data_IF_361956608691
#
_entry.id   IF_361956608691
#
_cell.length_a   1.000
_cell.length_b   1.000
_cell.length_c   1.000
_cell.angle_alpha   90.00
_cell.angle_beta   90.00
_cell.angle_gamma   90.00
#
_symmetry.space_group_name_H-M   'P 1'
#
loop_
_entity.id
_entity.type
_entity.pdbx_description
1 polymer ?
#
# COMPACT_ATOMS: atom_id res chain seq x y z
N UNK A 1 38.60 13.65 -39.51
CA UNK A 1 37.79 13.54 -39.17
C UNK A 1 37.53 12.16 -38.74
N UNK A 2 37.27 11.28 -37.41
CA UNK A 2 36.21 10.67 -37.27
C UNK A 2 36.38 10.89 -35.57
N UNK A 3 34.97 11.85 -35.02
CA UNK A 3 34.41 11.79 -33.85
C UNK A 3 33.96 10.39 -33.38
N UNK A 4 35.02 9.84 -32.59
CA UNK A 4 34.43 9.02 -31.12
C UNK A 4 33.65 9.15 -30.24
N UNK A 5 32.42 8.88 -30.46
CA UNK A 5 31.36 9.03 -29.36
C UNK A 5 31.71 8.69 -28.15
N UNK A 6 31.26 9.52 -27.72
CA UNK A 6 31.19 9.15 -25.59
C UNK A 6 30.80 8.29 -25.81
N UNK A 7 30.92 7.33 -24.38
CA UNK A 7 30.18 6.13 -24.13
C UNK A 7 28.93 6.63 -23.32
N UNK A 8 28.28 5.98 -22.97
CA UNK A 8 26.74 5.83 -22.34
C UNK A 8 27.25 5.91 -20.72
N UNK A 9 26.74 6.92 -19.70
CA UNK A 9 26.87 7.05 -18.60
C UNK A 9 26.00 5.49 -17.72
N UNK A 10 26.11 5.01 -17.35
CA UNK A 10 25.09 3.86 -16.67
C UNK A 10 24.41 4.72 -15.54
N UNK A 11 23.00 4.00 -15.88
CA UNK A 11 22.31 4.23 -14.41
C UNK A 11 22.51 3.79 -13.16
N UNK A 12 23.20 4.80 -12.23
CA UNK A 12 23.27 4.63 -11.18
C UNK A 12 21.84 4.21 -10.14
N UNK A 13 21.72 2.92 -10.67
CA UNK A 13 20.61 1.85 -9.97
C UNK A 13 21.02 1.16 -8.96
N UNK A 14 20.70 0.58 -8.06
CA UNK A 14 20.36 -0.22 -6.94
C UNK A 14 21.07 -1.05 -6.72
N UNK A 15 23.07 -1.94 -6.37
CA UNK A 15 23.70 -2.84 -7.18
C UNK A 15 22.84 -4.09 -6.20
N UNK A 16 22.07 -3.95 -5.17
CA UNK A 16 22.07 -4.68 -4.23
C UNK A 16 20.49 -5.54 -4.79
N UNK A 17 19.35 -4.79 -5.34
CA UNK A 17 18.58 -4.82 -6.13
C UNK A 17 19.37 -5.45 -7.40
N UNK A 18 19.91 -5.16 -8.22
CA UNK A 18 20.40 -5.62 -9.32
C UNK A 18 21.00 -6.78 -9.22
N UNK A 19 21.60 -7.00 -7.92
CA UNK A 19 22.29 -8.40 -7.46
C UNK A 19 21.07 -9.33 -7.52
N UNK A 20 20.16 -8.81 -6.48
CA UNK A 20 19.10 -10.01 -6.33
C UNK A 20 18.03 -10.50 -6.98
N UNK A 21 17.91 -9.58 -8.77
CA UNK A 21 17.60 -9.92 -10.18
C UNK A 21 18.32 -10.45 -10.76
N UNK A 22 19.39 -10.52 -10.79
CA UNK A 22 20.62 -10.92 -11.71
C UNK A 22 19.99 -12.47 -12.50
N UNK A 23 19.09 -13.25 -11.27
CA UNK A 23 19.10 -14.67 -12.06
C UNK A 23 17.57 -15.07 -12.25
N UNK A 24 17.22 -16.12 -12.24
CA UNK A 24 16.17 -16.37 -12.20
C UNK A 24 15.45 -16.29 -10.58
N UNK A 25 14.29 -15.99 -10.21
CA UNK A 25 13.57 -15.72 -9.00
C UNK A 25 13.71 -17.27 -8.51
N UNK A 26 13.98 -17.44 -6.82
CA UNK A 26 13.46 -18.79 -6.19
C UNK A 26 11.87 -18.83 -6.40
N UNK A 27 11.40 -19.83 -6.01
CA UNK A 27 9.96 -20.26 -6.16
C UNK A 27 9.94 -21.00 -4.90
N UNK A 28 8.63 -20.55 -4.04
CA UNK A 28 8.21 -21.18 -3.28
C UNK A 28 6.59 -21.56 -3.64
N UNK A 29 6.45 -22.68 -3.12
CA UNK A 29 4.48 -22.83 -3.43
C UNK A 29 4.06 -23.53 -2.13
N UNK A 30 2.65 -22.56 -2.14
CA UNK A 30 1.88 -22.39 -1.10
C UNK A 30 0.57 -22.63 -1.61
N UNK A 31 -0.49 -23.97 -1.09
CA UNK A 31 -1.26 -24.29 -1.62
C UNK A 31 -1.89 -25.55 -0.44
N UNK A 32 -3.63 -25.40 -0.31
CA UNK A 32 -4.23 -26.06 0.99
C UNK A 32 -4.47 -27.46 0.54
N UNK A 33 -4.54 -27.73 -0.32
CA UNK A 33 -4.85 -29.50 -0.92
C UNK A 33 -3.32 -29.69 -1.29
N UNK A 34 -3.54 -31.31 -0.72
CA UNK A 34 -2.38 -31.98 -0.87
C UNK A 34 -1.54 -32.02 -2.77
N UNK A 35 -0.66 -31.80 -3.12
CA UNK A 35 -0.02 -31.60 -4.81
C UNK A 35 1.03 -31.74 -4.80
N UNK A 36 1.54 -30.73 -5.64
CA UNK A 36 2.89 -30.43 -6.05
C UNK A 36 3.04 -28.80 -5.24
N UNK A 37 2.95 -28.46 -3.67
CA UNK A 37 3.46 -27.14 -2.71
C UNK A 37 4.07 -27.82 -2.23
N UNK A 38 4.76 -26.98 -2.09
CA UNK A 38 6.09 -26.81 -1.36
C UNK A 38 5.84 -26.98 0.30
N UNK A 39 4.50 -25.66 0.61
CA UNK A 39 4.32 -26.06 2.44
C UNK A 39 2.72 -25.63 2.21
N UNK A 40 2.35 -26.43 3.01
CA UNK A 40 0.45 -25.73 3.68
C UNK A 40 0.09 -24.78 4.05
N UNK A 41 1.07 -23.81 4.39
CA UNK A 41 0.62 -22.21 5.04
C UNK A 41 1.87 -21.53 4.78
N UNK A 42 1.33 -19.84 4.40
CA UNK A 42 2.30 -19.11 4.13
C UNK A 42 3.23 -18.76 5.16
N UNK A 43 3.15 -18.96 6.62
CA UNK A 43 4.40 -18.65 7.48
C UNK A 43 5.03 -19.50 7.32
N UNK A 44 5.39 -20.90 7.50
CA UNK A 44 5.85 -21.84 6.84
C UNK A 44 7.43 -21.76 5.48
N UNK A 45 6.54 -21.05 4.73
CA UNK A 45 7.15 -20.71 3.40
C UNK A 45 7.84 -19.34 3.60
N UNK A 46 7.34 -18.62 4.26
CA UNK A 46 8.42 -17.46 4.89
C UNK A 46 9.42 -17.58 5.78
N UNK A 47 8.99 -18.68 6.86
CA UNK A 47 10.14 -19.44 7.57
C UNK A 47 11.20 -19.86 7.10
N UNK A 48 11.11 -20.73 6.02
CA UNK A 48 12.06 -21.63 5.10
C UNK A 48 13.13 -20.62 4.32
N UNK A 49 12.86 -19.10 3.88
CA UNK A 49 13.70 -18.05 3.21
C UNK A 49 14.87 -17.67 4.37
N UNK A 50 15.77 -18.08 4.00
CA UNK A 50 16.78 -17.37 4.97
C UNK A 50 17.39 -16.55 5.39
N UNK A 51 17.97 -16.01 6.21
CA UNK A 51 17.78 -14.26 7.00
C UNK A 51 19.08 -14.22 6.03
N UNK A 52 19.02 -12.80 5.53
CA UNK A 52 20.70 -12.01 4.35
C UNK A 52 19.82 -12.63 3.54
N UNK A 53 18.88 -12.72 2.90
CA UNK A 53 18.30 -13.38 1.36
C UNK A 53 18.97 -12.46 0.91
N UNK A 54 19.59 -13.07 -0.58
CA UNK A 54 20.46 -11.87 -0.99
C UNK A 54 20.06 -12.35 -3.00
N UNK A 55 18.64 -12.81 -3.03
CA UNK A 55 18.11 -13.55 -4.46
C UNK A 55 16.35 -13.39 -4.33
N UNK A 56 15.95 -12.49 -5.32
CA UNK A 56 14.13 -12.46 -5.50
C UNK A 56 13.86 -13.93 -4.74
N UNK A 57 13.22 -14.48 -3.72
CA UNK A 57 12.24 -15.42 -3.26
C UNK A 57 10.72 -15.09 -3.63
N UNK A 58 10.55 -15.87 -4.74
CA UNK A 58 8.75 -15.36 -4.88
C UNK A 58 8.07 -16.50 -4.24
N UNK A 59 7.25 -16.23 -2.91
CA UNK A 59 5.96 -17.33 -2.35
C UNK A 59 4.93 -17.12 -3.22
N UNK A 60 4.46 -18.03 -3.98
CA UNK A 60 3.54 -18.05 -4.73
C UNK A 60 2.44 -19.03 -4.18
N UNK A 61 1.13 -18.44 -3.90
CA UNK A 61 -0.03 -18.57 -2.97
C UNK A 61 -1.50 -18.79 -3.96
N UNK A 62 -1.31 -20.18 -3.88
CA UNK A 62 -2.44 -20.72 -4.76
C UNK A 62 -3.88 -20.06 -3.73
N UNK A 63 -5.29 -20.13 -4.39
CA UNK A 63 -6.46 -20.11 -4.33
C UNK A 63 -6.81 -20.88 -2.92
N UNK A 64 -7.54 -20.02 -2.10
CA UNK A 64 -8.01 -20.19 -0.73
C UNK A 64 -7.86 -19.74 0.33
N UNK A 65 -8.32 -19.67 1.42
CA UNK A 65 -8.70 -19.26 3.18
C UNK A 65 -7.49 -19.02 3.83
N UNK A 66 -6.50 -18.74 4.02
CA UNK A 66 -5.04 -18.72 5.05
C UNK A 66 -5.63 -18.32 5.99
N UNK A 67 -5.59 -18.91 7.36
CA UNK A 67 -6.85 -18.20 8.45
C UNK A 67 -4.72 -17.97 9.51
N UNK A 68 -4.36 -17.65 8.90
CA UNK A 68 -2.50 -16.68 9.51
C UNK A 68 -2.19 -15.45 9.80
N UNK A 69 -1.39 -15.05 10.70
CA UNK A 69 -0.63 -13.99 10.96
C UNK A 69 0.39 -14.12 10.52
N UNK A 70 0.75 -13.30 9.68
CA UNK A 70 2.20 -13.49 8.90
C UNK A 70 3.06 -11.99 9.32
N UNK A 71 3.75 -12.43 9.25
CA UNK A 71 5.42 -11.39 9.57
C UNK A 71 6.10 -11.77 8.33
N UNK A 72 6.71 -11.39 7.23
CA UNK A 72 7.56 -11.19 6.91
C UNK A 72 9.04 -10.16 7.74
N UNK A 73 9.57 -10.84 7.80
CA UNK A 73 10.71 -10.20 8.86
C UNK A 73 11.90 -9.09 8.27
N UNK A 74 12.62 -7.98 8.91
CA UNK A 74 13.56 -7.81 8.14
C UNK A 74 14.74 -7.97 7.73
N UNK A 75 15.27 -8.92 8.17
CA UNK A 75 15.90 -10.11 7.81
C UNK A 75 16.18 -10.68 6.54
N UNK A 76 14.77 -10.48 5.94
CA UNK A 76 14.81 -11.07 4.57
C UNK A 76 14.03 -10.90 3.83
N UNK A 77 15.26 -10.01 3.25
CA UNK A 77 14.92 -8.86 1.64
C UNK A 77 14.37 -9.58 0.57
N UNK A 78 14.02 -8.72 -0.40
CA UNK A 78 13.26 -9.36 -2.03
C UNK A 78 12.79 -10.71 -1.73
N UNK A 79 12.24 -10.60 -0.61
CA UNK A 79 10.76 -11.46 -0.46
C UNK A 79 9.46 -10.89 -1.22
N UNK A 80 8.24 -11.84 -2.43
CA UNK A 80 7.51 -11.25 -2.87
C UNK A 80 6.28 -12.46 -2.64
N UNK A 81 5.63 -12.02 -2.25
CA UNK A 81 3.96 -13.18 -2.26
C UNK A 81 3.14 -12.63 -3.38
N UNK A 82 2.98 -13.70 -4.01
CA UNK A 82 2.74 -13.92 -5.43
C UNK A 82 0.98 -14.53 -5.44
N UNK A 83 -0.21 -13.95 -4.92
CA UNK A 83 -1.42 -15.30 -5.36
C UNK A 83 -1.64 -15.29 -6.72
N UNK A 84 -2.35 -16.41 -6.79
CA UNK A 84 -2.59 -16.71 -8.03
C UNK A 84 -3.80 -15.71 -8.30
N UNK A 85 -3.49 -15.18 -9.99
CA UNK A 85 -4.42 -13.87 -10.67
C UNK A 85 -5.87 -14.78 -10.91
N UNK A 86 -5.74 -16.00 -11.08
CA UNK A 86 -7.02 -17.06 -11.57
C UNK A 86 -8.17 -17.30 -10.22
N UNK A 87 -7.71 -17.60 -9.23
CA UNK A 87 -7.99 -17.86 -7.55
C UNK A 87 -6.82 -16.97 -6.58
N UNK A 88 -7.72 -15.27 -6.50
CA UNK A 88 -6.52 -14.94 -5.21
C UNK A 88 -6.92 -15.43 -3.91
N UNK A 89 -5.80 -15.51 -3.36
CA UNK A 89 -5.49 -15.92 -1.99
C UNK A 89 -6.60 -15.05 -1.09
N UNK A 90 -6.73 -15.46 0.09
CA UNK A 90 -7.31 -14.72 1.59
C UNK A 90 -6.23 -14.97 2.14
N UNK A 91 -5.97 -13.92 3.20
CA UNK A 91 -5.24 -14.40 4.28
C UNK A 91 -5.88 -13.06 5.40
N UNK A 92 -6.33 -14.10 6.33
CA UNK A 92 -7.26 -13.94 7.29
C UNK A 92 -6.91 -13.75 8.83
N UNK A 93 -7.04 -13.01 9.27
CA UNK A 93 -6.70 -13.02 11.16
C UNK A 93 -7.77 -12.07 11.81
N UNK A 94 -8.19 -12.25 12.93
CA UNK A 94 -9.02 -11.41 14.21
C UNK A 94 -8.33 -10.77 15.12
N UNK A 95 -6.95 -10.32 14.88
CA UNK A 95 -6.35 -9.23 16.00
C UNK A 95 -7.22 -7.85 16.11
N UNK A 96 -7.44 -7.41 17.37
CA UNK A 96 -7.99 -6.38 17.27
C UNK A 96 -6.68 -5.72 18.75
N UNK A 97 -6.34 -4.18 18.52
CA UNK A 97 -5.73 -3.16 19.55
C UNK A 97 -6.44 -3.33 20.23
N UNK A 98 -7.21 -3.97 20.95
CA UNK A 98 -7.67 -4.29 22.45
C UNK A 98 -6.65 -5.28 23.04
N UNK A 99 -6.20 -6.37 22.07
CA UNK A 99 -5.67 -6.99 21.96
C UNK A 99 -4.26 -7.24 22.06
N UNK A 100 -4.10 -6.76 21.49
CA UNK A 100 -2.92 -6.64 20.61
C UNK A 100 -1.93 -5.41 20.41
N UNK A 101 -2.76 -4.44 20.70
CA UNK A 101 -2.61 -2.77 20.50
C UNK A 101 -2.44 -2.38 18.54
N UNK A 102 -2.74 -1.34 18.64
CA UNK A 102 -3.33 -1.52 16.72
C UNK A 102 -1.53 -1.84 15.69
N UNK A 103 -0.28 -1.34 16.28
CA UNK A 103 1.40 -2.24 15.23
C UNK A 103 0.93 -3.22 15.19
N UNK A 104 0.35 -4.21 16.45
CA UNK A 104 0.90 -5.58 16.30
C UNK A 104 -0.34 -6.52 16.20
N UNK A 105 -1.73 -5.82 15.97
CA UNK A 105 -3.16 -5.87 15.25
C UNK A 105 -3.07 -6.66 13.91
N UNK A 106 -1.71 -6.33 13.29
CA UNK A 106 -1.39 -6.59 11.50
C UNK A 106 -2.02 -8.21 11.31
N UNK A 107 -2.64 -8.48 10.38
CA UNK A 107 -2.90 -9.84 9.88
C UNK A 107 -1.57 -10.04 9.36
N UNK A 108 -1.38 -9.11 8.25
CA UNK A 108 0.34 -9.45 7.72
C UNK A 108 0.87 -8.17 8.28
N UNK A 109 2.14 -8.02 8.34
CA UNK A 109 3.15 -7.74 8.49
C UNK A 109 4.02 -7.49 7.91
N UNK A 110 4.28 -6.83 6.88
CA UNK A 110 6.26 -6.68 6.64
C UNK A 110 6.77 -5.29 6.79
N UNK A 111 7.70 -6.10 7.68
CA UNK A 111 9.07 -4.96 7.84
C UNK A 111 10.06 -5.34 7.10
N UNK A 112 10.11 -6.15 5.72
CA UNK A 112 11.38 -6.49 4.66
C UNK A 112 11.54 -5.12 3.83
N UNK A 113 12.82 -5.15 2.89
CA UNK A 113 13.18 -4.29 2.56
C UNK A 113 12.84 -4.95 0.73
N UNK A 114 12.54 -3.82 -0.19
CA UNK A 114 12.39 -4.51 -1.49
C UNK A 114 11.65 -5.67 -1.35
N UNK A 115 10.29 -5.67 -0.83
CA UNK A 115 9.25 -6.35 -0.95
C UNK A 115 8.20 -6.10 -1.88
N UNK A 116 7.96 -7.27 -2.52
CA UNK A 116 6.33 -7.06 -4.03
C UNK A 116 5.22 -7.91 -2.97
N UNK A 117 4.29 -7.48 -3.18
CA UNK A 117 2.53 -8.34 -3.72
C UNK A 117 1.90 -7.81 -4.75
N UNK A 118 1.80 -8.92 -5.20
CA UNK A 118 0.98 -9.30 -6.43
C UNK A 118 -0.06 -10.29 -6.59
N UNK A 119 -1.11 -9.85 -6.87
CA UNK A 119 -2.65 -10.21 -6.98
C UNK A 119 -3.04 -10.94 -5.32
N UNK A 120 -2.48 -10.00 -4.58
CA UNK A 120 -2.15 -10.71 -3.41
C UNK A 120 -3.41 -10.75 -2.39
N UNK A 121 -3.04 -11.47 -1.42
CA UNK A 121 -4.12 -12.04 -0.50
C UNK A 121 -4.88 -10.90 0.45
N UNK A 122 -6.04 -10.88 0.11
CA UNK A 122 -6.67 -9.98 0.88
C UNK A 122 -6.91 -10.46 2.31
N UNK A 123 -6.44 -9.47 3.21
CA UNK A 123 -6.69 -9.45 4.71
C UNK A 123 -7.55 -8.69 4.91
N UNK A 124 -8.45 -9.65 5.94
CA UNK A 124 -9.81 -9.34 6.49
C UNK A 124 -9.85 -9.28 7.83
N UNK A 125 -10.53 -8.24 8.04
CA UNK A 125 -10.62 -8.35 9.92
C UNK A 125 -12.20 -8.80 9.78
N UNK A 126 -12.73 -9.91 10.90
CA UNK A 126 -14.10 -10.37 11.15
C UNK A 126 -14.78 -9.61 12.72
N UNK A 127 -14.27 -8.52 13.01
CA UNK A 127 -14.92 -7.89 13.95
C UNK A 127 -15.38 -6.47 13.71
N UNK A 128 -16.40 -5.94 13.70
CA UNK A 128 -16.63 -4.41 13.76
C UNK A 128 -16.10 -4.25 15.20
N UNK A 129 -16.18 -2.81 15.32
CA UNK A 129 -15.82 -2.08 17.06
C UNK A 129 -14.56 -1.55 17.21
N UNK A 130 -13.68 -1.82 16.79
CA UNK A 130 -12.17 -0.85 17.33
C UNK A 130 -11.21 -0.94 15.93
N UNK A 131 -10.24 -0.67 16.26
CA UNK A 131 -9.20 -0.86 15.55
C UNK A 131 -8.45 -2.08 15.36
N UNK A 132 -8.21 -2.68 13.74
CA UNK A 132 -7.60 -3.54 13.52
C UNK A 132 -6.99 -3.76 12.13
N UNK A 133 -5.64 -3.65 12.13
CA UNK A 133 -4.94 -3.65 10.91
C UNK A 133 -4.55 -4.63 9.91
N UNK A 134 -5.55 -4.79 8.76
CA UNK A 134 -5.26 -5.55 7.77
C UNK A 134 -3.88 -6.23 7.23
N UNK A 135 -2.98 -4.57 7.08
CA UNK A 135 -1.81 -4.98 6.59
C UNK A 135 -1.10 -3.62 6.81
N UNK A 136 0.51 -4.05 7.61
CA UNK A 136 1.24 -2.78 7.80
C UNK A 136 2.54 -3.37 7.19
N UNK A 137 2.85 -2.19 6.64
CA UNK A 137 4.13 -2.36 5.88
C UNK A 137 5.24 -0.75 6.94
N UNK A 138 6.39 -1.50 6.97
CA UNK A 138 7.40 -0.69 7.76
C UNK A 138 9.25 -1.11 6.70
N UNK A 139 9.07 -1.98 6.22
CA UNK A 139 10.15 -2.00 5.20
C UNK A 139 10.18 -1.29 3.79
N UNK A 140 11.45 -0.57 3.48
CA UNK A 140 11.50 0.39 2.80
C UNK A 140 11.67 -0.29 0.75
N UNK A 141 11.29 0.89 0.38
CA UNK A 141 10.95 0.30 -1.66
C UNK A 141 10.28 -1.01 -1.67
N UNK A 142 9.26 -1.06 -0.52
CA UNK A 142 8.01 -2.14 -1.35
C UNK A 142 7.12 -1.58 -2.14
N UNK A 143 6.56 -2.68 -3.13
CA UNK A 143 5.67 -2.07 -4.36
C UNK A 143 4.42 -3.31 -3.78
N UNK A 144 3.27 -3.47 -3.77
CA UNK A 144 1.64 -3.70 -4.32
C UNK A 144 1.05 -3.40 -5.43
N UNK A 145 1.20 -4.81 -6.48
CA UNK A 145 0.24 -4.24 -7.23
C UNK A 145 -1.17 -4.97 -7.54
N UNK A 146 -2.25 -4.57 -7.81
CA UNK A 146 -3.42 -5.81 -7.83
C UNK A 146 -3.57 -6.17 -6.16
N UNK A 147 -3.21 -5.44 -5.06
CA UNK A 147 -3.67 -5.81 -3.72
C UNK A 147 -5.23 -5.75 -3.49
N UNK A 148 -5.72 -6.33 -2.76
CA UNK A 148 -6.91 -5.59 -1.78
C UNK A 148 -6.56 -6.02 -0.52
N UNK A 149 -6.97 -4.83 0.01
CA UNK A 149 -7.22 -4.59 1.30
C UNK A 149 -8.34 -4.12 1.83
N UNK A 150 -8.52 -5.31 3.35
CA UNK A 150 -9.74 -4.55 3.76
C UNK A 150 -10.03 -4.87 5.10
N UNK A 151 -10.39 -4.11 5.73
CA UNK A 151 -10.90 -3.62 7.12
C UNK A 151 -11.71 -2.83 7.33
N UNK A 152 -11.50 -2.07 8.42
CA UNK A 152 -12.78 -1.43 8.92
C UNK A 152 -12.16 -0.24 9.70
N UNK A 153 -11.09 0.21 10.64
CA UNK A 153 -10.71 1.40 11.03
C UNK A 153 -9.69 0.62 11.19
N UNK A 154 -8.58 1.62 10.96
CA UNK A 154 -6.75 1.12 10.95
C UNK A 154 -6.65 -0.05 9.79
N UNK A 155 -6.93 -0.27 8.57
CA UNK A 155 -7.12 -1.24 7.44
C UNK A 155 -5.78 -1.36 6.79
N UNK A 156 -4.58 -0.10 6.86
CA UNK A 156 -3.44 0.07 6.02
C UNK A 156 -2.55 0.63 6.65
N UNK A 157 -1.58 0.11 7.64
CA UNK A 157 -0.73 0.99 8.54
C UNK A 157 0.60 0.90 7.42
N UNK A 158 0.52 2.08 6.75
CA UNK A 158 2.10 2.49 5.83
C UNK A 158 2.69 3.36 6.83
N UNK A 159 3.56 2.48 7.46
CA UNK A 159 4.08 2.88 8.77
C UNK A 159 5.51 3.75 8.19
N UNK A 160 6.72 3.64 7.65
CA UNK A 160 7.62 4.09 7.24
C UNK A 160 7.82 3.26 5.91
N UNK A 161 8.77 4.29 4.87
CA UNK A 161 9.95 3.88 4.44
C UNK A 161 9.22 4.56 2.88
N UNK A 162 9.46 4.10 1.29
CA UNK A 162 9.35 4.46 0.38
C UNK A 162 8.51 2.98 -0.27
N UNK A 163 6.63 3.59 -0.44
CA UNK A 163 5.83 2.59 -1.11
C UNK A 163 5.15 2.61 -2.40
N UNK A 164 4.63 1.53 -3.18
CA UNK A 164 4.38 1.93 -4.28
C UNK A 164 2.76 0.93 -3.89
N UNK A 165 1.93 1.77 -4.19
CA UNK A 165 0.52 0.88 -4.54
C UNK A 165 0.01 1.28 -6.30
N UNK A 166 -0.33 0.17 -6.49
CA UNK A 166 -0.53 0.25 -8.14
C UNK A 166 -1.47 -0.73 -8.43
N UNK A 167 -2.88 -0.23 -9.00
CA UNK A 167 -4.16 -1.07 -9.38
C UNK A 167 -4.83 -1.40 -8.31
N UNK A 168 -4.82 -0.79 -7.06
CA UNK A 168 -5.12 -1.73 -5.87
C UNK A 168 -6.26 -1.54 -5.17
N UNK A 169 -6.74 -2.15 -4.24
CA UNK A 169 -7.77 -1.70 -3.70
C UNK A 169 -8.02 -1.53 -1.96
N UNK A 170 -8.37 -0.97 -1.70
CA UNK A 170 -8.36 -0.27 -0.25
C UNK A 170 -9.82 -0.14 0.45
N UNK A 171 -10.72 -0.67 1.79
CA UNK A 171 -11.40 -0.50 1.76
C UNK A 171 -10.99 -0.49 3.87
N UNK A 172 -12.29 0.70 3.76
CA UNK A 172 -11.92 0.76 5.16
C UNK A 172 -13.73 1.79 5.96
N UNK A 173 -12.84 2.54 7.09
CA UNK A 173 -14.00 3.24 7.96
C UNK A 173 -13.02 4.89 8.57
N UNK A 174 -12.63 4.30 9.57
CA UNK A 174 -11.65 5.36 10.22
C UNK A 174 -10.42 5.16 10.06
N UNK A 175 -9.25 5.94 10.11
CA UNK A 175 -7.78 6.12 9.80
C UNK A 175 -7.39 5.17 9.08
N UNK A 176 -7.82 4.89 7.78
CA UNK A 176 -7.96 3.43 7.25
C UNK A 176 -7.16 2.95 6.16
N UNK A 177 -6.10 3.98 5.85
CA UNK A 177 -4.69 4.62 5.15
C UNK A 177 -3.48 5.34 6.55
N UNK A 178 -3.32 5.11 7.09
CA UNK A 178 -2.30 5.82 8.22
C UNK A 178 -0.85 5.67 8.30
N UNK A 179 0.26 6.21 9.26
CA UNK A 179 1.40 6.09 9.02
C UNK A 179 1.97 7.22 8.42
N UNK A 180 3.81 7.24 8.33
CA UNK A 180 4.71 8.00 7.91
C UNK A 180 5.22 7.69 7.01
N UNK A 181 4.77 7.10 5.89
CA UNK A 181 5.42 6.26 4.74
C UNK A 181 5.51 7.35 3.67
N UNK A 182 6.46 7.08 2.61
CA UNK A 182 6.77 8.29 1.67
C UNK A 182 6.20 7.13 0.21
N UNK A 183 4.82 7.42 -0.06
CA UNK A 183 3.75 6.09 -0.63
C UNK A 183 3.51 6.93 -1.81
N UNK A 184 3.54 6.46 -3.12
CA UNK A 184 2.09 6.91 -4.07
C UNK A 184 1.17 5.59 -4.35
N UNK A 185 -0.04 5.73 -4.40
CA UNK A 185 -1.08 5.31 -4.08
C UNK A 185 -1.73 5.92 -5.96
N UNK A 186 -1.28 4.78 -6.39
CA UNK A 186 -1.74 5.02 -8.26
C UNK A 186 -2.86 3.94 -8.88
N UNK A 187 -3.54 5.16 -9.14
CA UNK A 187 -5.15 3.89 -9.74
C UNK A 187 -5.38 2.87 -8.51
N UNK A 188 -5.81 3.57 -7.53
CA UNK A 188 -6.15 2.60 -6.43
C UNK A 188 -7.33 3.22 -6.20
N UNK A 189 -8.85 2.11 -5.77
CA UNK A 189 -10.06 2.30 -5.54
C UNK A 189 -10.20 2.34 -4.06
N UNK A 190 -10.52 3.53 -3.77
CA UNK A 190 -10.27 3.86 -2.06
C UNK A 190 -11.84 3.67 -1.66
N UNK A 191 -12.40 2.87 -0.94
CA UNK A 191 -13.62 2.83 -0.11
C UNK A 191 -14.43 2.76 1.40
N UNK A 192 -14.40 3.69 0.94
CA UNK A 192 -15.09 3.84 2.44
C UNK A 192 -16.71 3.18 2.49
N UNK A 193 -16.93 2.38 4.01
CA UNK A 193 -17.78 1.94 4.23
C UNK A 193 -18.72 2.53 5.85
N UNK A 194 -17.59 3.27 6.17
CA UNK A 194 -18.62 4.49 7.30
C UNK A 194 -19.73 4.48 7.01
N UNK A 195 -20.78 4.35 8.12
CA UNK A 195 -22.38 4.81 8.39
C UNK A 195 -22.19 6.44 8.71
N UNK A 196 -21.91 6.73 9.72
CA UNK A 196 -21.28 8.19 10.36
C UNK A 196 -20.48 9.01 9.70
N UNK A 197 -18.80 8.60 10.37
CA UNK A 197 -17.73 9.45 9.91
C UNK A 197 -16.93 8.46 9.63
N UNK A 198 -16.39 8.84 8.46
CA UNK A 198 -15.43 8.09 7.37
C UNK A 198 -14.02 9.01 7.52
N UNK A 199 -12.59 8.36 7.43
CA UNK A 199 -11.46 9.18 7.25
C UNK A 199 -11.08 8.42 6.59
N UNK A 200 -10.22 8.75 5.42
CA UNK A 200 -9.37 8.09 4.22
C UNK A 200 -8.04 7.85 5.05
N UNK A 201 -7.46 9.09 5.28
CA UNK A 201 -5.89 9.19 5.88
C UNK A 201 -6.12 9.97 7.03
N UNK A 202 -4.98 9.06 7.76
CA UNK A 202 -4.23 9.35 8.62
C UNK A 202 -2.57 9.68 9.25
N UNK A 203 -2.16 10.77 8.69
CA UNK A 203 -0.35 11.11 7.74
C UNK A 203 0.35 11.05 8.99
N UNK A 204 1.48 10.80 9.32
CA UNK A 204 1.93 10.59 10.50
C UNK A 204 3.31 11.97 10.74
N UNK A 205 3.33 12.18 9.91
CA UNK A 205 4.42 12.93 9.79
C UNK A 205 4.80 14.06 10.59
N UNK A 206 6.03 14.55 11.40
CA UNK A 206 6.26 15.37 12.25
C UNK A 206 6.77 16.43 12.37
N UNK A 207 8.01 16.15 11.11
CA UNK A 207 8.84 17.39 10.92
C UNK A 207 9.23 18.06 9.36
N UNK A 208 9.50 18.93 9.65
CA UNK A 208 9.49 19.36 8.24
C UNK A 208 10.37 19.21 7.23
N UNK A 209 11.57 18.57 7.70
CA UNK A 209 12.48 18.50 6.83
C UNK A 209 12.19 16.33 6.54
N UNK A 210 11.11 16.29 7.09
CA UNK A 210 10.93 14.68 6.38
C UNK A 210 10.10 14.81 5.25
N UNK A 211 10.80 13.67 4.50
CA UNK A 211 10.09 13.67 2.83
C UNK A 211 8.88 13.20 2.60
N UNK A 212 8.65 12.14 3.98
CA UNK A 212 7.02 11.37 4.06
C UNK A 212 6.13 12.33 3.53
N UNK A 213 4.78 11.41 2.87
CA UNK A 213 3.61 11.75 2.72
C UNK A 213 2.88 10.87 1.86
N UNK A 214 1.55 11.15 1.68
CA UNK A 214 1.19 10.21 0.63
C UNK A 214 0.59 11.06 -0.18
N UNK A 215 0.53 10.55 -1.71
CA UNK A 215 0.13 11.01 -3.20
C UNK A 215 -0.67 9.83 -3.48
N UNK A 216 -1.64 10.45 -3.78
CA UNK A 216 -3.10 9.73 -4.49
C UNK A 216 -2.95 10.35 -6.01
N UNK A 217 -2.75 9.23 -6.95
CA UNK A 217 -2.60 9.91 -8.27
C UNK A 217 -3.68 8.60 -8.80
N UNK A 218 -4.71 9.26 -9.84
CA UNK A 218 -5.31 8.84 -10.53
C UNK A 218 -6.63 7.79 -10.06
N UNK A 219 -6.92 7.96 -8.61
CA UNK A 219 -7.30 7.09 -7.46
C UNK A 219 -9.06 7.47 -7.63
N UNK A 220 -9.44 6.18 -7.47
CA UNK A 220 -10.89 6.61 -7.06
C UNK A 220 -11.77 6.18 -5.84
N UNK A 221 -12.26 7.40 -5.48
CA UNK A 221 -13.34 7.26 -4.12
C UNK A 221 -14.51 6.79 -4.34
N UNK A 222 -14.68 5.82 -3.29
CA UNK A 222 -16.28 5.19 -3.10
C UNK A 222 -17.02 5.27 -2.18
N UNK A 223 -18.41 5.31 -1.52
CA UNK A 223 -19.14 5.96 -0.51
C UNK A 223 -20.01 4.44 -0.89
N UNK A 224 -20.07 3.50 0.18
CA UNK A 224 -20.98 2.65 0.90
C UNK A 224 -22.44 2.79 1.20
N UNK A 225 -22.33 3.89 1.68
CA UNK A 225 -23.33 4.24 2.54
C UNK A 225 -24.02 5.80 1.91
N UNK A 226 -24.32 6.81 2.69
CA UNK A 226 -24.46 8.21 2.67
C UNK A 226 -23.82 9.08 2.13
N UNK A 227 -23.90 9.79 0.94
CA UNK A 227 -23.65 11.15 1.16
C UNK A 227 -22.55 12.24 2.42
N UNK A 228 -21.30 12.85 2.10
CA UNK A 228 -20.86 13.79 3.16
C UNK A 228 -20.56 12.95 4.28
N UNK A 229 -20.10 11.48 4.50
CA UNK A 229 -19.75 10.77 5.25
C UNK A 229 -18.43 10.70 5.67
N UNK A 230 -17.58 11.19 4.18
CA UNK A 230 -16.26 10.59 4.70
C UNK A 230 -15.78 11.96 4.34
N UNK A 231 -14.33 12.03 4.96
CA UNK A 231 -12.94 12.72 4.94
C UNK A 231 -11.98 12.38 4.21
N UNK A 232 -11.12 13.10 3.53
CA UNK A 232 -10.06 12.50 2.81
C UNK A 232 -8.77 12.35 3.94
N UNK A 233 -8.56 13.42 4.75
CA UNK A 233 -8.19 12.67 5.76
C UNK A 233 -8.17 13.81 7.30
N UNK A 234 -7.34 13.66 8.38
CA UNK A 234 -6.79 13.92 9.34
C UNK A 234 -5.57 13.61 9.28
N UNK A 235 -5.25 15.14 10.32
CA UNK A 235 -3.41 14.66 11.27
C UNK A 235 -3.58 14.08 12.14
N UNK A 236 -2.83 12.84 12.40
CA UNK A 236 -2.01 12.00 12.76
C UNK A 236 -1.36 12.88 13.73
N UNK A 237 -0.07 13.89 12.78
CA UNK A 237 0.82 14.56 13.54
C UNK A 237 0.69 15.90 12.92
N UNK A 238 1.75 16.41 13.69
CA UNK A 238 1.81 18.41 13.31
C UNK A 238 1.73 18.18 12.04
N UNK A 239 2.63 17.46 11.46
CA UNK A 239 3.06 18.06 9.84
C UNK A 239 2.72 17.24 8.57
N UNK A 240 1.65 16.44 8.95
CA UNK A 240 0.76 15.68 8.14
C UNK A 240 0.53 16.02 6.50
N UNK A 241 1.14 15.40 5.63
CA UNK A 241 0.76 15.80 4.44
C UNK A 241 0.53 14.49 3.61
N UNK A 242 -0.76 15.03 2.61
CA UNK A 242 -1.52 14.33 1.48
C UNK A 242 -1.92 15.34 0.75
N UNK A 243 -1.83 14.65 -0.63
CA UNK A 243 -2.04 15.22 -1.84
C UNK A 243 -3.14 13.77 -2.65
N UNK A 244 -3.98 14.39 -3.28
CA UNK A 244 -5.05 13.85 -3.82
C UNK A 244 -4.51 14.73 -5.66
N UNK A 245 -4.18 13.73 -6.23
CA UNK A 245 -3.99 14.39 -7.75
C UNK A 245 -4.82 13.51 -8.67
N UNK A 246 -5.81 14.35 -9.81
CA UNK A 246 -6.72 13.10 -10.95
C UNK A 246 -7.25 12.51 -10.28
N UNK A 247 -8.22 12.23 -8.89
CA UNK A 247 -8.64 11.64 -7.83
C UNK A 247 -9.91 11.75 -8.13
N UNK A 248 -11.37 10.89 -8.77
CA UNK A 248 -12.46 10.96 -8.74
C UNK A 248 -12.89 11.05 -6.95
N UNK A 249 -13.64 11.64 -6.85
CA UNK A 249 -14.45 12.34 -5.35
C UNK A 249 -16.17 12.20 -5.55
N UNK A 250 -16.60 11.21 -5.48
CA UNK A 250 -18.30 11.14 -5.45
C UNK A 250 -18.50 12.04 -4.17
N UNK A 251 -20.34 11.87 -3.72
CA UNK A 251 -20.86 13.22 -2.90
C UNK A 251 -20.63 12.50 -1.64
N UNK A 252 -19.66 11.12 -1.46
CA UNK A 252 -19.58 10.91 0.40
C UNK A 252 -18.30 11.56 0.79
N UNK A 253 -17.77 12.55 -0.13
CA UNK A 253 -17.10 13.08 0.32
C UNK A 253 -17.54 14.46 0.99
N UNK A 254 -17.28 14.87 2.24
CA UNK A 254 -17.95 15.77 3.40
C UNK A 254 -17.05 17.55 2.73
N UNK A 255 -18.10 18.27 2.38
CA UNK A 255 -17.92 19.33 1.64
C UNK A 255 -16.78 20.33 2.59
N UNK A 256 -16.05 19.65 3.21
CA UNK A 256 -15.30 20.25 3.84
C UNK A 256 -13.69 19.82 3.75
N UNK A 257 -13.90 18.89 3.04
CA UNK A 257 -12.54 17.89 2.63
C UNK A 257 -12.12 17.13 3.96
N UNK A 258 -11.62 17.78 4.55
CA UNK A 258 -10.56 17.50 5.94
C UNK A 258 -11.45 17.32 7.18
N UNK A 259 -10.94 16.31 8.05
CA UNK A 259 -11.29 16.34 9.64
C UNK A 259 -10.73 17.20 10.09
N UNK A 260 -11.20 18.10 11.30
CA UNK A 260 -10.35 18.66 12.24
C UNK A 260 -10.85 17.81 13.66
N UNK A 261 -9.93 17.64 14.28
CA UNK A 261 -9.96 17.24 15.64
C UNK A 261 -10.07 18.23 17.07
N UNK A 262 -11.36 18.74 17.15
CA UNK A 262 -10.77 19.55 18.77
C UNK A 262 -10.20 21.01 18.55
N UNK A 263 -10.39 21.61 20.02
CA UNK A 263 -9.72 22.67 20.07
C UNK A 263 -7.69 22.93 20.05
N UNK A 264 -7.13 21.73 19.76
CA UNK A 264 -5.88 21.68 19.18
C UNK A 264 -5.30 22.66 18.16
N UNK A 265 -3.76 22.67 18.24
CA UNK A 265 -3.37 24.59 17.45
C UNK A 265 -3.95 24.50 16.03
N UNK A 266 -4.91 25.37 15.62
CA UNK A 266 -4.94 26.09 14.80
C UNK A 266 -4.52 25.26 13.45
N UNK A 267 -5.13 24.32 12.83
CA UNK A 267 -4.51 23.68 11.78
C UNK A 267 -3.98 24.46 10.69
N UNK A 268 -4.15 25.76 10.51
CA UNK A 268 -4.15 26.78 9.68
C UNK A 268 -2.36 26.98 8.93
N UNK A 269 -1.16 26.13 9.71
CA UNK A 269 -0.22 26.57 9.65
C UNK A 269 0.97 25.40 9.06
N UNK A 270 0.50 24.34 9.50
CA UNK A 270 1.72 23.11 9.67
C UNK A 270 1.54 22.15 8.83
N UNK A 271 0.14 21.63 7.89
CA UNK A 271 -0.23 20.86 7.45
C UNK A 271 -0.15 20.90 6.04
N UNK A 272 -0.06 19.95 5.09
CA UNK A 272 0.11 20.16 3.42
C UNK A 272 -1.03 18.74 3.00
N UNK A 273 -2.11 19.65 2.82
CA UNK A 273 -3.33 18.91 2.34
C UNK A 273 -3.97 19.53 0.66
N UNK A 274 -3.22 18.93 0.26
CA UNK A 274 -3.32 19.20 -1.43
C UNK A 274 -4.28 18.80 -2.00
N UNK A 275 -5.18 19.17 -3.17
CA UNK A 275 -6.25 19.05 -3.84
C UNK A 275 -5.65 19.19 -5.47
N UNK A 276 -5.37 18.54 -6.39
CA UNK A 276 -5.26 19.14 -7.70
C UNK A 276 -6.08 18.10 -9.06
N UNK A 277 -6.57 18.79 -9.94
CA UNK A 277 -7.59 18.33 -10.90
C UNK A 277 -8.52 17.18 -10.34
N UNK A 278 -8.73 16.77 -9.50
CA UNK A 278 -9.97 15.87 -9.11
C UNK A 278 -11.24 16.86 -9.54
N UNK A 279 -12.24 15.34 -9.65
CA UNK A 279 -13.13 15.59 -10.35
C UNK A 279 -14.37 14.92 -9.80
N UNK A 280 -15.43 15.43 -10.11
CA UNK A 280 -16.81 13.89 -9.61
C UNK A 280 -17.56 15.47 -8.12
N UNK A 281 -19.05 15.21 -7.86
CA UNK A 281 -19.85 16.11 -7.52
C UNK A 281 -19.19 15.87 -5.51
N UNK A 282 -17.93 15.19 -5.26
CA UNK A 282 -17.28 15.73 -3.78
C UNK A 282 -16.09 16.50 -4.23
N UNK A 283 -15.76 16.72 -5.63
CA UNK A 283 -14.55 17.38 -5.46
C UNK A 283 -14.93 19.33 -5.92
N UNK A 284 -15.49 19.76 -4.94
CA UNK A 284 -15.99 20.87 -4.61
C UNK A 284 -15.09 22.15 -3.33
N UNK A 285 -14.30 23.01 -4.25
CA UNK A 285 -13.64 23.64 -3.52
C UNK A 285 -14.16 24.59 -2.38
N UNK A 286 -15.25 24.81 -3.21
CA UNK A 286 -15.81 26.05 -1.91
C UNK A 286 -16.36 25.84 -0.99
N UNK A 287 -16.47 24.40 -0.05
CA UNK A 287 -16.34 24.21 0.89
C UNK A 287 -15.51 23.50 1.71
N UNK A 288 -14.79 23.97 1.07
CA UNK A 288 -13.11 23.06 1.70
C UNK A 288 -12.59 23.89 3.06
N UNK A 289 -12.01 23.22 4.25
CA UNK A 289 -11.60 24.01 4.89
C UNK A 289 -10.58 25.08 4.68
N UNK A 290 -10.01 25.99 5.37
CA UNK A 290 -9.04 27.42 5.10
C UNK A 290 -7.62 26.97 4.43
N UNK A 291 -6.97 25.80 5.41
CA UNK A 291 -5.82 25.35 5.11
C UNK A 291 -5.88 23.97 4.34
N UNK A 292 -7.22 23.60 3.50
CA UNK A 292 -6.52 22.94 2.07
C UNK A 292 -6.49 23.73 1.31
N UNK A 293 -5.48 23.24 0.72
CA UNK A 293 -4.95 23.67 -0.64
C UNK A 293 -5.10 22.86 -1.93
N UNK A 294 -5.77 24.31 -3.34
CA UNK A 294 -5.76 23.79 -4.36
C UNK A 294 -4.53 24.06 -5.19
N UNK A 295 -4.25 23.16 -5.26
CA UNK A 295 -2.57 23.21 -5.82
C UNK A 295 -2.63 24.06 -6.88
N UNK A 296 -1.38 24.37 -7.38
CA UNK A 296 -1.05 24.83 -9.14
C UNK A 296 -0.21 23.68 -9.65
N UNK A 297 0.14 23.68 -10.97
CA UNK A 297 1.15 22.83 -11.49
C UNK A 297 2.19 22.37 -11.00
N UNK A 298 2.86 23.62 -10.85
CA UNK A 298 4.19 23.59 -9.97
C UNK A 298 4.07 23.02 -8.56
N UNK A 299 3.31 23.07 -7.79
CA UNK A 299 3.11 23.23 -6.50
C UNK A 299 3.07 21.24 -6.35
N UNK A 300 1.89 21.02 -7.41
CA UNK A 300 1.33 19.44 -7.44
C UNK A 300 2.76 18.62 -8.09
N UNK A 301 3.38 19.28 -9.08
CA UNK A 301 4.40 18.24 -9.81
C UNK A 301 5.32 17.48 -9.46
N UNK A 302 6.01 17.30 -7.92
CA UNK A 302 6.94 16.74 -6.99
C UNK A 302 6.19 15.20 -6.54
N UNK A 303 4.63 15.42 -6.85
CA UNK A 303 3.85 14.81 -6.52
C UNK A 303 2.99 13.57 -7.06
N UNK A 304 2.96 14.29 -8.53
CA UNK A 304 2.66 13.46 -9.66
C UNK A 304 3.41 12.19 -10.80
N UNK A 305 4.11 12.30 -10.06
CA UNK A 305 5.06 10.99 -10.17
C UNK A 305 6.12 10.02 -9.61
N UNK A 306 6.25 8.32 -10.09
CA UNK A 306 7.55 7.90 -9.54
C UNK A 306 8.59 8.81 -8.60
N UNK A 307 8.55 9.84 -8.55
CA UNK A 307 9.89 10.76 -8.21
C UNK A 307 9.56 11.49 -7.12
N UNK A 308 8.70 11.12 -6.67
CA UNK A 308 8.06 11.63 -5.26
C UNK A 308 8.34 10.46 -4.02
N UNK A 309 8.55 8.94 -4.60
CA UNK A 309 8.84 7.87 -4.03
C UNK A 309 10.32 7.30 -3.86
N UNK A 310 11.13 8.21 -5.23
CA UNK A 310 12.10 7.82 -5.72
C UNK A 310 12.29 6.56 -6.89
N UNK A 311 10.83 6.31 -6.99
CA UNK A 311 10.98 4.59 -7.89
C UNK A 311 11.83 4.52 -9.12
N UNK A 312 12.44 5.51 -9.91
CA UNK A 312 13.71 4.95 -10.81
C UNK A 312 15.00 4.45 -10.59
N UNK A 313 14.59 4.67 -8.58
CA UNK A 313 15.93 4.03 -8.10
C UNK A 313 15.62 2.65 -7.96
N UNK A 314 14.63 2.10 -7.99
CA UNK A 314 14.10 0.85 -7.24
C UNK A 314 13.20 -0.28 -7.28
N UNK A 315 11.93 0.76 -8.53
CA UNK A 315 11.44 0.10 -9.05
C UNK A 315 11.78 -0.75 -10.02
N UNK A 316 11.79 -2.29 -10.06
CA UNK A 316 11.64 -3.54 -11.26
C UNK A 316 10.17 -3.71 -11.82
N UNK A 317 9.98 -3.65 -12.73
CA UNK A 317 8.50 -4.33 -13.45
C UNK A 317 8.64 -5.91 -12.10
N UNK A 318 7.46 -6.16 -12.11
CA UNK A 318 6.73 -7.56 -11.20
C UNK A 318 7.66 -8.74 -12.06
N UNK A 319 7.88 -9.65 -10.97
CA UNK A 319 8.51 -10.97 -11.83
C UNK A 319 8.14 -11.48 -12.93
N UNK A 320 8.31 -11.60 -13.96
CA UNK A 320 6.83 -12.60 -14.94
C UNK A 320 7.63 -13.92 -14.24
N UNK A 321 6.36 -14.72 -13.72
CA UNK A 321 6.12 -16.17 -13.85
C UNK A 321 5.81 -16.69 -14.90
N UNK A 322 6.86 -17.25 -15.54
CA UNK A 322 6.68 -18.19 -16.90
C UNK A 322 5.19 -19.66 -16.33
N UNK A 323 4.68 -19.41 -16.58
CA UNK A 323 3.15 -20.59 -16.10
C UNK A 323 3.32 -21.69 -17.19
N UNK A 324 4.33 -22.37 -17.33
CA UNK A 324 4.56 -23.80 -17.85
C UNK A 324 4.09 -24.90 -16.91
N UNK A 325 2.76 -24.58 -16.77
CA UNK A 325 2.12 -25.91 -16.42
C UNK A 325 1.94 -26.83 -17.24
N UNK A 326 2.91 -27.92 -17.22
CA UNK A 326 2.67 -29.59 -17.30
C UNK A 326 1.43 -30.18 -16.77
N UNK A 327 0.71 -29.86 -17.60
CA UNK A 327 -0.66 -30.61 -17.01
C UNK A 327 -0.23 -32.06 -17.45
N UNK A 328 0.87 -33.06 -16.75
CA UNK A 328 0.84 -34.73 -16.67
C UNK A 328 -0.62 -34.76 -17.31
N UNK A 329 -0.01 -36.36 -18.49
CA UNK A 329 -1.11 -36.57 -19.27
C UNK A 329 -1.33 -38.13 -18.34
N UNK A 330 -1.81 -38.02 -17.21
CA UNK A 330 -2.29 -39.24 -17.06
C UNK A 330 -3.66 -38.89 -15.97
N UNK A 331 -5.00 -39.23 -16.59
CA UNK A 331 -6.18 -39.88 -16.72
C UNK A 331 -6.29 -40.18 -17.47
N UNK A 332 -6.27 -41.66 -17.67
CA UNK A 332 -6.79 -42.38 -17.85
C UNK A 332 -8.21 -43.62 -16.79
#
# INVERSE_FOLDING_TARGET
MRSSSPSSQGTDGDQRLSAAESGRPRVIRVAKSEGSADFGTVTEAIRSIPEGNTRRTVVWIGGGVYWEKITVGSGKPFVTLYGDPADRPRIVFNATASQYGTVYSATVAVESDYFMANAAPMPEINSKGSQAVAMRISGDKAAFYSCDFLGFQDTLCDSQGRHLFMDSYVRGTVDFIFGNGTSLYLNVTIESVAEETGVITAQAREKEGETSGFSFLHCTIRGATKDYTTYLGRAWRERSRVVFAYTFMPAVINPAGWYSVGSTPNPNQSVYYGEYKCKGPGAVPSGRVSYAKLLTDEEASPFLSMTFINGHKWLLPPPRLTTTFSTSPYNR
#
